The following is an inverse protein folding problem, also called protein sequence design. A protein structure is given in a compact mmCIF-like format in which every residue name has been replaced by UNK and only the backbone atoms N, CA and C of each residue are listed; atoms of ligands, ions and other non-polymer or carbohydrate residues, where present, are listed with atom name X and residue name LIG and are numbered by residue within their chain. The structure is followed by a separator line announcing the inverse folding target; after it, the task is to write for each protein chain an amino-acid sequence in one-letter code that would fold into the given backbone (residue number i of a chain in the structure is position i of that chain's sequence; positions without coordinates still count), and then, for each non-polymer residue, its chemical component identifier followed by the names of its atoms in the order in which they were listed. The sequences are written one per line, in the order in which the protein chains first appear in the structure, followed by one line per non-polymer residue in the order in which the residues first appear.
data_IF_022338867226
#
_entry.id   IF_022338867226
#
_cell.length_a   1.000
_cell.length_b   1.000
_cell.length_c   1.000
_cell.angle_alpha   90.00
_cell.angle_beta   90.00
_cell.angle_gamma   90.00
#
_symmetry.space_group_name_H-M   'P 1'
#
loop_
_entity.id
_entity.type
_entity.pdbx_description
1 polymer ?
#
# COMPACT_ATOMS: atom_id res chain seq x y z
N UNK A 1 -14.04 -13.32 -12.63
CA UNK A 1 -13.76 -12.77 -11.19
C UNK A 1 -14.83 -13.24 -10.76
N UNK A 2 -16.38 -12.71 -10.98
CA UNK A 2 -17.41 -12.41 -10.62
C UNK A 2 -18.09 -14.34 -11.08
N UNK A 3 -17.87 -14.65 -12.34
CA UNK A 3 -17.87 -16.04 -12.72
C UNK A 3 -17.24 -17.20 -11.60
N UNK A 4 -16.43 -17.05 -11.31
CA UNK A 4 -15.47 -17.78 -10.35
C UNK A 4 -15.84 -17.19 -9.04
N UNK A 5 -16.53 -16.54 -8.30
CA UNK A 5 -17.71 -16.21 -7.01
C UNK A 5 -16.42 -15.21 -6.51
N UNK A 6 -15.64 -15.37 -6.86
CA UNK A 6 -14.39 -14.28 -6.30
C UNK A 6 -14.84 -12.73 -6.10
N UNK A 7 -16.00 -11.82 -6.52
CA UNK A 7 -16.46 -11.02 -6.16
C UNK A 7 -17.85 -11.14 -6.55
N UNK A 8 -18.85 -10.11 -5.61
CA UNK A 8 -20.34 -10.57 -5.13
C UNK A 8 -21.25 -9.83 -6.67
N UNK A 9 -20.11 -8.66 -7.22
CA UNK A 9 -20.45 -8.21 -8.54
C UNK A 9 -19.68 -7.56 -9.80
N UNK A 10 -19.82 -7.41 -10.86
CA UNK A 10 -18.92 -6.31 -11.49
C UNK A 10 -18.71 -5.55 -11.34
N UNK A 11 -19.00 -4.60 -10.26
CA UNK A 11 -18.96 -3.39 -9.62
C UNK A 11 -17.75 -3.29 -8.82
N UNK A 12 -17.42 -3.92 -7.59
CA UNK A 12 -16.40 -3.96 -6.74
C UNK A 12 -14.85 -3.67 -7.14
N UNK A 13 -14.32 -4.22 -8.43
CA UNK A 13 -13.51 -3.23 -8.30
C UNK A 13 -12.99 -2.23 -8.32
N UNK A 14 -14.16 -1.25 -8.57
CA UNK A 14 -14.48 -0.24 -8.40
C UNK A 14 -13.59 0.72 -7.29
N UNK A 15 -13.90 0.08 -6.17
CA UNK A 15 -13.32 0.29 -4.70
C UNK A 15 -11.92 0.07 -4.80
N UNK A 16 -11.45 -0.74 -5.19
CA UNK A 16 -9.55 -1.09 -5.46
C UNK A 16 -8.80 -0.36 -6.21
N UNK A 17 -9.68 -0.33 -7.37
CA UNK A 17 -9.29 0.76 -8.62
C UNK A 17 -9.35 2.42 -8.15
N UNK A 18 -10.04 3.21 -7.20
CA UNK A 18 -10.32 4.24 -6.49
C UNK A 18 -9.36 4.35 -5.74
N UNK A 19 -9.07 3.38 -4.83
CA UNK A 19 -8.03 3.51 -3.41
C UNK A 19 -6.58 3.64 -4.09
N UNK A 20 -6.62 2.40 -5.28
CA UNK A 20 -4.99 2.41 -5.38
C UNK A 20 -4.82 3.94 -6.04
N UNK A 21 -5.45 4.30 -7.33
CA UNK A 21 -4.77 5.33 -8.07
C UNK A 21 -4.56 6.77 -6.17
N UNK A 22 -5.61 6.79 -5.81
CA UNK A 22 -5.92 7.56 -5.15
C UNK A 22 -4.20 7.67 -4.05
N UNK A 23 -4.14 6.42 -3.57
CA UNK A 23 -3.23 6.10 -2.95
C UNK A 23 -1.86 6.10 -3.43
N UNK A 24 -1.11 6.16 -4.54
CA UNK A 24 -0.30 6.30 -5.51
C UNK A 24 -0.30 7.57 -5.98
N UNK A 25 -1.02 7.98 -6.20
CA UNK A 25 -0.75 9.56 -6.62
C UNK A 25 -0.62 10.57 -5.89
N UNK A 26 -1.37 10.36 -4.17
CA UNK A 26 -1.27 11.23 -3.39
C UNK A 26 -1.31 10.67 -2.06
N UNK A 27 -2.56 9.78 -1.77
CA UNK A 27 -2.00 9.69 0.03
C UNK A 27 -0.84 8.88 0.42
N UNK A 28 -0.27 8.16 -0.32
CA UNK A 28 0.73 7.62 0.37
C UNK A 28 2.53 8.53 0.69
N UNK A 29 2.07 9.94 0.51
CA UNK A 29 2.93 10.89 0.89
C UNK A 29 3.23 11.07 1.79
N UNK A 30 1.96 10.69 3.09
CA UNK A 30 2.10 10.94 4.31
C UNK A 30 3.35 10.04 5.19
N UNK A 31 3.74 9.45 3.92
CA UNK A 31 4.79 8.54 4.77
C UNK A 31 6.23 9.28 4.33
N UNK A 32 6.56 10.40 3.35
CA UNK A 32 7.91 10.83 3.17
C UNK A 32 7.95 12.12 3.95
N UNK A 33 8.71 12.24 4.02
CA UNK A 33 9.10 13.93 5.01
C UNK A 33 9.78 14.72 4.20
N UNK A 34 9.00 15.73 4.32
CA UNK A 34 8.76 17.38 3.33
C UNK A 34 10.24 17.40 2.78
N UNK A 35 9.99 17.59 1.32
CA UNK A 35 11.22 17.90 0.82
C UNK A 35 12.22 16.67 -0.13
N UNK A 36 11.69 15.11 0.49
CA UNK A 36 11.90 14.35 0.00
C UNK A 36 11.44 13.65 -0.87
N UNK A 37 12.10 13.09 -2.02
CA UNK A 37 11.42 12.42 -3.24
C UNK A 37 11.24 10.34 -2.38
N UNK A 38 10.17 10.02 -3.68
CA UNK A 38 9.85 8.51 -3.14
C UNK A 38 11.19 7.45 -3.72
N UNK A 39 11.91 6.89 -2.03
CA UNK A 39 12.51 6.02 -2.25
C UNK A 39 12.09 4.31 -2.22
N UNK A 40 11.75 4.13 -1.56
CA UNK A 40 11.37 2.70 -1.81
C UNK A 40 10.30 2.06 -2.56
N UNK A 41 10.88 1.27 -3.08
CA UNK A 41 10.18 0.55 -4.26
C UNK A 41 8.69 -0.17 -4.31
N UNK A 42 8.19 -0.35 -3.49
CA UNK A 42 7.12 -0.51 -3.04
C UNK A 42 6.05 0.72 -3.43
N UNK A 43 6.46 2.23 -2.99
CA UNK A 43 5.92 3.37 -3.00
C UNK A 43 5.97 3.68 -4.44
N UNK A 44 6.89 3.38 -4.74
CA UNK A 44 7.98 3.98 -6.32
C UNK A 44 6.94 3.28 -7.25
N UNK A 45 6.53 2.15 -7.19
CA UNK A 45 5.67 1.45 -8.26
C UNK A 45 4.37 1.83 -8.66
N UNK A 46 4.06 1.72 -7.10
CA UNK A 46 2.20 2.30 -7.10
C UNK A 46 1.97 3.90 -7.38
N UNK A 47 2.96 5.40 -7.06
CA UNK A 47 3.35 6.52 -7.91
C UNK A 47 3.46 6.28 -9.57
N UNK A 48 4.56 5.25 -9.94
CA UNK A 48 4.67 4.68 -11.47
C UNK A 48 3.06 4.69 -11.95
N UNK A 49 2.48 3.33 -11.81
CA UNK A 49 1.14 3.00 -12.30
C UNK A 49 0.08 4.34 -11.71
N UNK A 50 -0.16 5.30 -11.29
CA UNK A 50 -1.34 6.14 -10.86
C UNK A 50 -1.15 7.05 -12.08
N UNK A 51 0.43 7.78 -11.63
CA UNK A 51 1.36 8.76 -12.47
C UNK A 51 0.94 8.82 -14.02
N UNK A 52 1.20 7.41 -14.51
CA UNK A 52 1.53 7.40 -15.81
C UNK A 52 -0.45 6.93 -16.50
N UNK A 53 -1.04 6.68 -15.66
CA UNK A 53 -2.79 6.73 -16.30
C UNK A 53 -3.23 7.66 -15.97
N UNK A 54 -3.20 8.64 -15.04
CA UNK A 54 -3.26 9.96 -14.91
C UNK A 54 -2.87 10.80 -15.92
N UNK A 55 -1.65 10.55 -16.71
CA UNK A 55 -1.29 11.34 -17.72
C UNK A 55 -1.70 10.83 -19.24
N UNK A 56 -1.43 9.57 -19.36
CA UNK A 56 -1.68 8.85 -20.40
C UNK A 56 -3.37 8.95 -20.51
N UNK A 57 -4.05 8.92 -19.38
CA UNK A 57 -5.79 9.03 -20.08
C UNK A 57 -6.41 10.73 -19.80
N UNK A 58 -5.04 11.37 -19.71
CA UNK A 58 -5.60 13.12 -19.76
C UNK A 58 -6.74 13.25 -20.65
N UNK A 59 -6.53 13.16 -22.11
CA UNK A 59 -7.25 13.35 -23.28
C UNK A 59 -8.74 12.98 -23.32
N UNK A 60 -9.00 12.09 -22.50
CA UNK A 60 -10.54 11.30 -22.20
C UNK A 60 -10.99 11.25 -21.35
N UNK A 61 -9.95 12.34 -20.31
CA UNK A 61 -10.53 12.70 -18.91
C UNK A 61 -10.57 11.41 -18.20
N UNK A 62 -10.20 10.00 -18.01
CA UNK A 62 -10.18 8.59 -17.44
C UNK A 62 -10.07 9.41 -16.09
N UNK A 63 -9.28 10.10 -15.21
CA UNK A 63 -8.57 10.15 -13.97
C UNK A 63 -8.43 11.53 -14.15
N UNK A 64 -9.47 12.54 -13.03
CA UNK A 64 -9.22 13.51 -12.96
C UNK A 64 -8.47 14.19 -11.66
N UNK A 65 -7.43 15.24 -11.64
CA UNK A 65 -7.24 15.58 -10.09
C UNK A 65 -7.80 17.08 -10.18
N UNK A 66 -9.02 16.75 -9.27
CA UNK A 66 -9.77 17.97 -9.09
C UNK A 66 -9.65 18.87 -7.68
N UNK A 67 -9.54 20.19 -7.63
CA UNK A 67 -9.28 20.89 -6.14
C UNK A 67 -10.73 21.83 -5.87
N UNK A 68 -11.03 21.48 -4.81
CA UNK A 68 -12.03 22.38 -4.04
C UNK A 68 -11.51 22.41 -2.86
N UNK A 69 -12.16 23.87 -2.53
CA UNK A 69 -11.85 24.33 -1.14
C UNK A 69 -10.23 24.21 -0.43
N UNK A 70 -9.46 24.30 -1.46
CA UNK A 70 -7.94 24.18 -1.30
C UNK A 70 -7.38 22.69 -0.56
N UNK A 71 -8.08 21.61 -1.40
CA UNK A 71 -8.03 20.23 -0.96
C UNK A 71 -8.57 19.20 -2.55
N UNK A 72 -7.08 18.69 -2.79
CA UNK A 72 -7.11 17.97 -3.74
C UNK A 72 -7.56 16.69 -3.73
N UNK A 73 -8.67 16.40 -4.46
CA UNK A 73 -9.58 15.08 -4.72
C UNK A 73 -8.85 14.56 -6.23
N UNK A 74 -8.75 12.74 -5.65
CA UNK A 74 -9.02 12.12 -7.56
C UNK A 74 -10.32 11.53 -7.65
N UNK A 75 -10.53 12.17 -8.83
CA UNK A 75 -11.89 11.68 -9.44
C UNK A 75 -11.52 10.73 -10.45
N UNK A 76 -12.14 9.26 -10.97
CA UNK A 76 -12.30 8.52 -11.48
C UNK A 76 -13.64 8.68 -12.56
N UNK A 77 -13.33 8.88 -13.88
CA UNK A 77 -14.68 9.13 -14.74
C UNK A 77 -15.30 7.69 -15.45
N UNK A 78 -14.12 7.10 -15.63
CA UNK A 78 -14.16 6.34 -16.28
C UNK A 78 -13.55 4.95 -16.22
N UNK A 79 -13.96 3.92 -15.26
CA UNK A 79 -13.25 3.01 -14.58
C UNK A 79 -12.83 1.48 -15.96
N UNK A 80 -13.73 1.71 -16.96
CA UNK A 80 -13.13 0.51 -17.79
C UNK A 80 -12.36 0.89 -18.35
N UNK A 81 -11.77 2.27 -18.96
CA UNK A 81 -10.74 2.75 -19.54
C UNK A 81 -9.46 2.96 -18.78
N UNK A 82 -9.69 3.03 -17.68
CA UNK A 82 -8.87 2.84 -16.34
C UNK A 82 -8.17 1.30 -16.59
N UNK A 83 -9.09 0.19 -16.96
CA UNK A 83 -8.90 -1.02 -16.78
C UNK A 83 -7.85 -1.06 -18.11
N UNK A 84 -7.89 -0.40 -19.12
CA UNK A 84 -7.45 -0.70 -20.52
C UNK A 84 -6.11 -0.15 -20.55
N UNK A 85 -5.99 0.94 -19.89
CA UNK A 85 -4.97 1.76 -19.41
C UNK A 85 -3.94 0.83 -18.46
N UNK A 86 -4.82 0.04 -17.93
CA UNK A 86 -3.80 -0.72 -17.15
C UNK A 86 -3.08 -2.24 -17.36
N UNK A 87 -3.82 -2.35 -18.47
CA UNK A 87 -3.24 -2.90 -19.42
C UNK A 87 -2.57 -2.90 -20.77
N UNK A 88 -2.28 -1.68 -21.12
CA UNK A 88 -1.61 -0.96 -22.12
C UNK A 88 -0.31 -0.98 -21.28
N UNK A 89 0.11 -0.60 -19.87
CA UNK A 89 1.11 -0.26 -19.19
C UNK A 89 1.55 -1.76 -18.41
N UNK A 90 0.94 -2.37 -18.09
CA UNK A 90 0.96 -4.08 -18.31
C UNK A 90 1.69 -4.74 -19.30
N UNK A 91 1.13 -4.32 -20.08
CA UNK A 91 2.45 -4.60 -21.47
C UNK A 91 3.55 -4.30 -21.62
N UNK A 92 3.61 -3.10 -21.55
CA UNK A 92 4.58 -2.16 -21.61
C UNK A 92 5.83 -2.57 -20.80
N UNK A 93 5.65 -2.92 -19.43
CA UNK A 93 6.23 -3.44 -18.35
C UNK A 93 6.65 -5.05 -18.76
N UNK A 94 5.90 -5.60 -18.90
CA UNK A 94 5.76 -6.80 -19.50
C UNK A 94 7.52 -7.03 -20.56
N UNK A 95 6.99 -6.49 -21.52
CA UNK A 95 7.99 -5.93 -23.01
C UNK A 95 9.68 -5.18 -22.06
N UNK A 96 9.41 -4.85 -21.47
CA UNK A 96 10.68 -4.34 -20.61
C UNK A 96 11.45 -5.00 -20.07
N UNK A 97 10.68 -6.17 -19.18
CA UNK A 97 11.04 -6.82 -18.16
C UNK A 97 11.70 -8.03 -19.27
N UNK A 98 10.79 -8.78 -20.24
CA UNK A 98 11.69 -10.20 -20.79
C UNK A 98 11.97 -9.86 -21.57
N UNK A 99 12.61 -8.15 -22.63
CA UNK A 99 13.69 -8.05 -23.26
C UNK A 99 14.90 -7.45 -23.09
N UNK A 100 14.68 -7.28 -21.50
CA UNK A 100 15.91 -6.55 -20.45
C UNK A 100 16.50 -5.32 -21.07
N UNK A 101 15.20 -4.67 -21.53
CA UNK A 101 14.83 -2.81 -21.58
C UNK A 101 15.58 -1.71 -20.50
N UNK A 102 16.57 -2.43 -20.41
CA UNK A 102 16.93 -1.07 -18.69
C UNK A 102 16.68 -0.24 -18.76
N UNK A 103 17.14 1.07 -20.04
CA UNK A 103 16.47 2.38 -20.54
C UNK A 103 15.43 2.47 -20.30
N UNK A 104 14.56 1.98 -20.99
CA UNK A 104 13.16 2.15 -20.91
C UNK A 104 12.51 1.72 -19.48
N UNK A 105 13.16 0.83 -18.94
CA UNK A 105 12.62 0.49 -17.59
C UNK A 105 13.00 1.71 -16.59
N UNK A 106 14.36 2.21 -16.66
CA UNK A 106 15.03 3.31 -15.99
C UNK A 106 14.13 4.97 -15.93
N UNK A 107 13.52 4.78 -17.64
CA UNK A 107 12.85 6.16 -17.91
C UNK A 107 11.33 6.24 -17.08
N UNK A 108 10.81 5.07 -17.47
CA UNK A 108 9.42 4.78 -16.42
C UNK A 108 9.76 4.91 -15.07
N UNK A 109 10.82 4.44 -14.52
CA UNK A 109 10.71 4.60 -12.78
C UNK A 109 10.95 6.31 -12.46
N UNK A 110 11.90 6.76 -13.58
CA UNK A 110 12.36 8.34 -13.25
C UNK A 110 11.22 9.26 -13.52
N UNK A 111 10.34 8.80 -14.79
CA UNK A 111 9.33 9.99 -14.99
C UNK A 111 8.40 9.72 -14.47
N UNK A 112 8.06 8.84 -13.38
CA UNK A 112 6.38 8.71 -12.59
C UNK A 112 6.77 8.41 -11.16
N UNK A 113 7.82 7.65 -10.93
CA UNK A 113 7.84 6.94 -9.68
C UNK A 113 8.49 7.65 -8.91
N UNK A 114 9.31 8.36 -8.97
CA UNK A 114 10.23 9.13 -8.29
C UNK A 114 9.92 10.53 -7.49
N UNK A 115 9.26 11.39 -8.33
CA UNK A 115 9.30 12.78 -8.11
C UNK A 115 8.13 13.24 -7.39
N UNK A 116 8.33 13.83 -6.40
CA UNK A 116 6.84 14.67 -5.19
C UNK A 116 6.71 15.99 -5.36
N UNK A 117 5.32 16.12 -5.90
CA UNK A 117 5.02 17.45 -6.08
C UNK A 117 5.16 17.85 -4.37
N UNK A 118 6.09 18.98 -4.30
CA UNK A 118 5.98 19.35 -2.91
C UNK A 118 4.97 20.67 -2.22
N UNK A 119 3.92 20.72 -3.19
CA UNK A 119 2.90 21.30 -2.84
C UNK A 119 1.55 20.73 -2.24
N UNK A 120 1.38 19.93 -3.17
CA UNK A 120 0.55 18.61 -2.99
C UNK A 120 0.83 18.06 -1.80
N UNK A 121 1.82 17.00 -1.38
CA UNK A 121 2.55 16.61 -0.58
C UNK A 121 2.55 17.52 0.72
N UNK A 122 2.58 19.26 1.23
CA UNK A 122 2.67 19.80 2.04
C UNK A 122 1.08 19.70 2.24
N UNK A 123 0.24 20.01 1.27
CA UNK A 123 -1.36 19.53 1.65
C UNK A 123 -1.70 17.89 1.99
N UNK A 124 -1.11 17.52 1.59
CA UNK A 124 -1.40 15.74 2.31
C UNK A 124 -1.13 15.88 3.63
N UNK A 125 -0.03 16.33 4.33
CA UNK A 125 0.53 16.20 5.37
C UNK A 125 -0.41 16.48 6.46
N UNK A 126 -0.78 18.11 6.37
CA UNK A 126 -1.87 18.96 6.98
C UNK A 126 -2.96 18.31 7.27
N UNK A 127 -3.68 17.72 5.81
CA UNK A 127 -5.24 16.99 6.24
C UNK A 127 -4.75 15.73 7.29
N UNK A 128 -3.81 15.19 7.16
CA UNK A 128 -3.59 13.58 7.45
C UNK A 128 -3.33 13.63 8.72
N UNK A 129 -2.48 15.14 9.22
CA UNK A 129 -2.37 15.37 10.88
C UNK A 129 -3.28 15.36 11.55
N UNK A 130 -4.40 16.19 10.66
CA UNK A 130 -5.75 16.33 11.61
C UNK A 130 -6.41 14.93 12.11
N UNK A 131 -6.12 13.88 12.11
CA UNK A 131 -6.25 12.57 11.63
C UNK A 131 -5.95 11.81 13.04
N UNK A 132 -5.23 12.32 13.57
CA UNK A 132 -4.18 11.62 14.74
C UNK A 132 -3.82 10.01 14.35
N UNK A 133 -3.49 9.71 13.16
CA UNK A 133 -3.36 8.24 12.76
C UNK A 133 -1.83 7.99 12.36
N UNK A 134 -1.33 7.21 12.79
CA UNK A 134 0.09 6.33 12.79
C UNK A 134 -0.04 6.10 11.29
N UNK A 135 1.23 6.28 10.68
CA UNK A 135 1.52 5.79 9.44
C UNK A 135 1.68 4.49 8.73
N UNK A 136 2.31 3.78 10.04
CA UNK A 136 2.94 2.67 9.98
C UNK A 136 1.64 1.73 11.02
N UNK A 137 1.75 0.22 10.54
CA UNK A 137 1.10 -0.24 11.60
C UNK A 137 2.15 -1.46 11.43
N UNK A 138 1.40 -1.83 13.16
CA UNK A 138 2.44 -3.54 13.86
C UNK A 138 1.34 -3.96 13.82
N UNK A 139 1.76 -5.73 14.27
CA UNK A 139 0.49 -6.40 15.06
C UNK A 139 1.00 -7.16 15.96
N UNK A 140 0.44 -6.73 17.35
CA UNK A 140 0.67 -8.23 18.81
C UNK A 140 0.33 -9.44 18.14
N UNK A 141 1.12 -10.49 18.57
CA UNK A 141 0.86 -11.64 18.43
C UNK A 141 -0.32 -12.20 19.62
N UNK A 142 -0.57 -13.32 19.06
CA UNK A 142 -1.98 -14.44 19.94
C UNK A 142 -0.90 -14.98 21.24
N UNK A 143 -1.50 -15.39 22.52
CA UNK A 143 -0.65 -16.00 23.36
C UNK A 143 -1.09 -17.08 23.31
N UNK A 144 -0.73 -18.82 22.69
CA UNK A 144 -1.40 -19.94 22.61
C UNK A 144 -1.08 -20.56 24.43
N UNK A 145 -1.77 -21.63 24.35
CA UNK A 145 -1.18 -22.14 25.75
C UNK A 145 -2.19 -23.71 25.88
N UNK A 146 -0.87 -24.80 26.01
CA UNK A 146 -1.21 -25.92 26.38
C UNK A 146 -2.24 -26.22 27.57
N UNK A 147 -3.23 -26.59 27.32
CA UNK A 147 -4.22 -27.25 28.40
C UNK A 147 -3.64 -28.73 28.20
N UNK A 148 -3.60 -29.50 29.69
CA UNK A 148 -2.73 -30.69 30.09
C UNK A 148 -3.80 -31.93 31.16
N UNK A 149 -3.98 -32.82 30.66
CA UNK A 149 -4.52 -33.84 31.69
C UNK A 149 -3.51 -33.88 33.22
N UNK A 150 -3.71 -34.89 34.20
CA UNK A 150 -3.60 -35.01 35.53
C UNK A 150 -2.16 -36.00 34.91
N UNK A 151 -1.94 -36.10 34.12
CA UNK A 151 -1.00 -37.52 33.41
C UNK A 151 0.02 -36.89 32.64
N UNK A 152 -0.50 -35.32 32.56
CA UNK A 152 1.08 -34.49 31.60
C UNK A 152 0.13 -34.42 29.66
N UNK A 153 -0.90 -35.25 29.18
CA UNK A 153 -1.06 -35.31 28.33
C UNK A 153 -1.59 -34.25 27.51
N UNK A 154 -1.46 -33.64 26.68
CA UNK A 154 -2.39 -32.52 25.89
C UNK A 154 -3.65 -32.76 25.73
N UNK A 155 -4.21 -32.35 26.22
CA UNK A 155 -6.19 -32.14 25.52
C UNK A 155 -6.54 -31.34 24.30
N UNK A 156 -5.72 -30.01 24.77
CA UNK A 156 -6.24 -28.83 24.21
C UNK A 156 -4.95 -27.68 23.90
N UNK A 157 -5.01 -27.03 23.27
CA UNK A 157 -4.08 -25.74 22.95
C UNK A 157 -5.48 -24.29 22.61
N UNK A 158 -5.62 -23.72 23.77
CA UNK A 158 -6.15 -22.56 23.75
C UNK A 158 -5.46 -21.10 23.25
N UNK A 159 -6.62 -20.27 22.77
CA UNK A 159 -5.60 -18.73 21.87
C UNK A 159 -6.37 -18.10 22.66
N UNK A 160 -5.55 -16.89 23.19
CA UNK A 160 -5.55 -15.65 23.77
C UNK A 160 -5.51 -14.23 22.98
N UNK A 161 -5.94 -13.15 23.00
CA UNK A 161 -5.57 -11.71 22.10
C UNK A 161 -5.29 -11.09 23.64
N UNK A 162 -5.36 -11.42 24.31
CA UNK A 162 -5.57 -10.13 26.17
C UNK A 162 -4.46 -9.61 26.44
N UNK A 163 -3.36 -9.86 25.44
CA UNK A 163 -1.52 -9.67 25.79
C UNK A 163 -1.58 -8.25 24.98
N UNK A 164 -0.60 -7.16 25.60
CA UNK A 164 -0.78 -5.96 24.57
C UNK A 164 0.75 -6.01 24.38
N UNK A 165 0.91 -4.73 23.58
CA UNK A 165 2.33 -4.60 22.98
C UNK A 165 3.61 -4.94 24.61
N UNK A 166 3.46 -4.10 25.08
CA UNK A 166 4.22 -4.06 25.93
C UNK A 166 4.39 -5.06 26.82
N UNK A 167 3.30 -6.12 27.22
CA UNK A 167 3.82 -7.05 27.89
C UNK A 167 4.27 -8.66 27.02
N UNK A 168 3.75 -8.57 26.01
CA UNK A 168 4.15 -9.42 24.81
C UNK A 168 5.77 -9.36 24.72
N UNK A 169 6.08 -7.82 24.55
CA UNK A 169 7.80 -7.97 23.95
C UNK A 169 8.76 -8.25 25.46
N UNK A 170 7.75 -7.75 26.53
CA UNK A 170 8.73 -8.47 27.88
C UNK A 170 8.93 -9.71 27.65
N UNK A 171 7.49 -10.11 28.03
CA UNK A 171 7.69 -11.79 27.50
C UNK A 171 8.01 -12.80 26.94
N UNK A 172 8.14 -12.11 25.53
CA UNK A 172 9.08 -12.57 24.88
C UNK A 172 10.69 -12.52 24.80
N UNK A 173 11.42 -10.93 25.35
CA UNK A 173 12.73 -10.86 26.03
C UNK A 173 12.69 -11.51 26.89
N UNK A 174 12.24 -12.03 28.37
CA UNK A 174 12.50 -13.21 29.36
C UNK A 174 12.55 -14.64 28.73
N UNK A 175 11.55 -15.12 27.92
CA UNK A 175 11.18 -16.31 27.65
C UNK A 175 12.03 -17.10 26.70
N UNK A 176 12.00 -16.09 25.67
CA UNK A 176 12.56 -16.89 24.14
C UNK A 176 13.66 -16.32 23.76
N UNK A 177 14.52 -15.21 24.18
CA UNK A 177 15.49 -14.72 24.06
C UNK A 177 16.47 -15.45 24.59
N UNK A 178 17.23 -16.63 23.60
CA UNK A 178 18.31 -17.56 24.40
C UNK A 178 19.47 -16.97 23.45
N UNK A 179 19.72 -15.84 22.37
CA UNK A 179 20.93 -15.85 22.10
C UNK A 179 21.77 -15.05 23.10
N UNK A 180 22.93 -14.95 23.50
CA UNK A 180 23.82 -14.03 24.60
C UNK A 180 23.96 -12.65 23.62
N UNK A 181 24.30 -11.65 24.57
CA UNK A 181 24.56 -10.38 24.08
C UNK A 181 25.40 -10.29 23.03
N UNK A 182 26.73 -11.18 22.97
CA UNK A 182 27.94 -10.78 22.41
C UNK A 182 27.70 -12.32 21.40
N UNK A 183 27.86 -11.95 20.27
CA UNK A 183 27.63 -13.15 18.97
C UNK A 183 28.65 -12.93 18.66
#
# INVERSE_FOLDING_TARGET
MVELELLPDAEAYKAEYYKYIMNGAMTQLTRIQPGKDIEQAHMRNRALISNWVIENGKNENVVEIKQQDGKTFVVVNDYAKLRDLFGKLLSEVQRIKSEGDFEAGKKLVESYGVKVNQALHKEILERYARLDLAPYKGFVNPVYKLVTDESGKVSDVTISYDENYVDQQLRYSKQYSVLPLKN
#
